data_IF_615988446373
#
_entry.id   IF_615988446373
#
_cell.length_a   1.000
_cell.length_b   1.000
_cell.length_c   1.000
_cell.angle_alpha   90.00
_cell.angle_beta   90.00
_cell.angle_gamma   90.00
#
_symmetry.space_group_name_H-M   'P 1'
#
loop_
_entity.id
_entity.type
_entity.pdbx_description
1 polymer ?
#
# COMPACT_ATOMS: atom_id res chain seq x y z
N UNK A 1 13.94 -1.80 12.84
CA UNK A 1 13.20 -0.53 12.84
C UNK A 1 12.34 -0.29 11.22
N UNK A 2 11.44 0.01 10.66
CA UNK A 2 10.90 0.55 9.72
C UNK A 2 11.41 -0.87 8.21
N UNK A 3 11.67 -1.92 8.72
CA UNK A 3 11.96 -2.35 7.69
C UNK A 3 10.32 -3.02 6.86
N UNK A 4 10.60 -3.56 5.53
CA UNK A 4 9.25 -4.14 5.16
C UNK A 4 8.80 -5.30 5.62
N UNK A 5 7.68 -5.53 5.62
CA UNK A 5 7.29 -7.45 5.62
C UNK A 5 6.58 -7.54 5.13
N UNK A 6 6.93 -8.76 4.39
CA UNK A 6 6.04 -9.46 3.24
C UNK A 6 5.06 -10.50 3.47
N UNK A 7 4.02 -10.65 2.82
CA UNK A 7 3.80 -12.33 3.04
C UNK A 7 4.91 -13.08 2.22
N UNK A 8 4.95 -14.56 2.73
CA UNK A 8 5.06 -15.22 1.37
C UNK A 8 5.31 -15.59 0.09
N UNK A 9 4.26 -14.87 -0.01
CA UNK A 9 4.35 -14.51 -2.18
C UNK A 9 4.60 -13.88 -2.34
N UNK A 10 5.39 -12.51 -1.32
CA UNK A 10 6.04 -11.41 -1.66
C UNK A 10 4.81 -10.12 -1.64
N UNK A 11 3.83 -10.23 -1.46
CA UNK A 11 3.09 -9.08 -1.11
C UNK A 11 2.93 -8.39 0.12
N UNK A 12 3.44 -6.98 -0.13
CA UNK A 12 3.49 -6.05 1.19
C UNK A 12 2.40 -6.00 2.33
N UNK A 13 2.57 -6.55 3.38
CA UNK A 13 2.18 -6.60 4.63
C UNK A 13 2.29 -5.11 5.48
N UNK A 14 3.18 -4.45 5.58
CA UNK A 14 3.04 -3.33 6.54
C UNK A 14 4.85 -3.44 6.98
N UNK A 15 4.82 -2.97 7.55
CA UNK A 15 6.53 -2.76 8.26
C UNK A 15 6.62 -2.31 9.54
N UNK A 16 7.82 -2.70 10.47
CA UNK A 16 8.43 -2.77 11.92
C UNK A 16 8.03 -1.43 12.48
N UNK A 17 6.72 -2.01 13.41
CA UNK A 17 6.81 -0.15 14.10
C UNK A 17 7.80 -0.20 15.63
N UNK A 18 7.95 -1.35 16.17
CA UNK A 18 8.77 -2.15 16.94
C UNK A 18 9.46 -3.07 16.88
N UNK A 19 10.19 -2.81 17.83
CA UNK A 19 11.10 -3.95 18.02
C UNK A 19 11.43 -4.66 19.35
N UNK A 20 11.31 -5.66 20.19
CA UNK A 20 11.35 -6.28 21.45
C UNK A 20 12.01 -7.19 21.08
N UNK A 21 12.37 -8.26 22.52
CA UNK A 21 13.40 -8.82 22.67
C UNK A 21 13.06 -10.11 22.02
N UNK A 22 11.79 -10.78 22.06
CA UNK A 22 11.12 -11.57 21.48
C UNK A 22 9.98 -11.44 20.03
N UNK A 23 9.55 -10.62 20.31
CA UNK A 23 8.87 -10.38 19.24
C UNK A 23 8.60 -8.89 18.32
N UNK A 24 8.14 -8.49 17.68
CA UNK A 24 8.28 -7.37 17.06
C UNK A 24 7.17 -7.22 16.33
N UNK A 25 6.55 -5.41 16.44
CA UNK A 25 5.36 -5.24 15.95
C UNK A 25 5.21 -4.92 14.87
N UNK A 26 4.19 -4.71 14.08
CA UNK A 26 4.09 -4.90 12.46
C UNK A 26 2.75 -3.88 12.57
N UNK A 27 3.03 -2.65 12.10
CA UNK A 27 1.96 -1.24 11.21
C UNK A 27 1.50 -2.12 9.99
N UNK A 28 0.66 -2.31 9.48
CA UNK A 28 -0.10 -3.03 8.82
C UNK A 28 -0.98 -1.99 7.83
N UNK A 29 -0.46 -2.29 6.34
CA UNK A 29 -1.03 -1.51 5.39
C UNK A 29 -2.51 -1.05 5.58
N UNK A 30 -2.90 0.30 5.50
CA UNK A 30 -4.57 0.28 6.13
C UNK A 30 -4.47 0.78 7.34
N UNK A 31 -3.83 0.84 8.23
CA UNK A 31 -3.62 1.54 9.18
C UNK A 31 -3.62 3.26 9.15
N UNK A 32 -3.79 4.17 9.73
CA UNK A 32 -3.84 5.63 9.10
C UNK A 32 -2.52 6.20 9.51
N UNK A 33 -1.08 5.33 10.15
CA UNK A 33 -0.04 5.87 10.28
C UNK A 33 0.69 5.15 9.24
N UNK A 34 0.41 4.25 8.35
CA UNK A 34 1.16 3.29 7.87
C UNK A 34 0.91 3.90 6.24
N UNK A 35 1.53 5.51 6.04
CA UNK A 35 1.18 5.89 4.38
C UNK A 35 2.81 5.86 3.82
N UNK A 36 2.34 5.46 2.74
CA UNK A 36 3.56 5.30 1.68
C UNK A 36 3.81 5.62 0.70
N UNK A 37 4.75 5.69 -0.39
CA UNK A 37 4.04 6.39 -1.74
C UNK A 37 4.43 4.75 -2.50
N UNK A 38 3.66 4.99 -3.65
CA UNK A 38 3.15 3.62 -4.35
C UNK A 38 3.48 4.29 -6.12
N UNK A 39 3.20 3.75 -6.90
CA UNK A 39 2.93 3.90 -8.43
C UNK A 39 2.27 3.18 -9.14
N UNK A 40 1.59 3.20 -9.98
CA UNK A 40 0.99 2.33 -11.25
C UNK A 40 1.80 1.62 -12.09
N UNK A 41 2.03 0.33 -11.76
CA UNK A 41 3.70 -0.26 -12.09
C UNK A 41 3.69 0.13 -14.13
N UNK A 42 2.29 0.19 -14.79
CA UNK A 42 2.19 0.23 -15.92
C UNK A 42 2.55 1.77 -16.23
N UNK A 43 1.66 2.73 -16.23
CA UNK A 43 2.05 4.03 -16.49
C UNK A 43 3.31 4.64 -15.44
N UNK A 44 3.72 3.92 -14.68
CA UNK A 44 4.45 4.68 -13.80
C UNK A 44 3.73 6.36 -13.17
N UNK A 45 2.76 6.51 -13.17
CA UNK A 45 2.07 7.62 -12.19
C UNK A 45 2.28 6.98 -10.82
N UNK A 46 2.46 8.12 -9.99
CA UNK A 46 2.85 8.10 -8.73
C UNK A 46 1.84 8.79 -8.12
N UNK A 47 1.85 8.00 -6.53
CA UNK A 47 0.15 8.21 -5.29
C UNK A 47 1.11 7.81 -4.50
N UNK A 48 -0.44 8.19 -3.31
CA UNK A 48 -0.10 7.77 -1.70
C UNK A 48 -0.94 6.87 -1.31
N UNK A 49 -0.48 5.87 -0.91
CA UNK A 49 -1.58 4.54 -0.29
C UNK A 49 -2.00 5.39 1.04
N UNK A 50 -3.20 5.64 1.78
CA UNK A 50 -3.86 5.61 3.04
C UNK A 50 -4.71 5.41 3.28
N UNK A 51 -5.08 5.34 4.66
CA UNK A 51 -6.56 4.37 4.90
C UNK A 51 -7.82 4.97 4.64
N UNK A 52 -8.99 3.68 4.17
CA UNK A 52 -10.24 4.92 4.03
C UNK A 52 -10.55 5.76 4.71
N UNK A 53 -11.34 6.81 4.45
CA UNK A 53 -11.35 7.85 4.58
C UNK A 53 -12.82 7.51 5.63
N UNK A 54 -13.58 6.71 4.98
CA UNK A 54 -14.87 6.00 5.40
C UNK A 54 -14.44 4.77 6.06
N UNK A 55 -14.85 4.39 7.32
CA UNK A 55 -14.92 3.13 8.41
C UNK A 55 -15.24 1.70 7.04
N UNK A 56 -14.58 0.93 6.81
CA UNK A 56 -14.56 -0.18 6.05
C UNK A 56 -14.47 -1.15 6.72
N UNK A 57 -15.51 -2.29 6.50
CA UNK A 57 -15.43 -3.29 7.27
C UNK A 57 -14.76 -4.68 6.24
N UNK A 58 -14.23 -4.20 5.32
CA UNK A 58 -13.30 -4.51 4.29
C UNK A 58 -11.80 -4.45 5.02
N UNK A 59 -11.00 -5.20 5.27
CA UNK A 59 -9.84 -4.80 5.74
C UNK A 59 -8.44 -4.51 4.63
N UNK A 60 -9.25 -5.47 3.16
CA UNK A 60 -8.72 -5.88 2.14
C UNK A 60 -8.21 -3.90 0.71
N UNK A 61 -9.11 -3.37 2.00
CA UNK A 61 -9.48 -2.38 0.77
C UNK A 61 -8.84 -0.91 1.19
N UNK A 62 -7.92 -0.39 0.13
CA UNK A 62 -7.08 1.27 1.27
C UNK A 62 -7.47 1.71 -0.06
N UNK A 63 -7.09 3.02 0.15
CA UNK A 63 -7.37 4.06 -0.80
C UNK A 63 -5.88 4.73 -1.50
N UNK A 64 -5.75 4.70 -2.74
CA UNK A 64 -4.89 5.59 -3.57
C UNK A 64 -4.95 7.33 -3.98
N UNK A 65 -4.30 8.00 -3.36
CA UNK A 65 -4.67 9.34 -3.57
C UNK A 65 -3.32 10.24 -4.19
N UNK A 66 -3.74 10.97 -4.80
CA UNK A 66 -2.77 12.33 -4.89
C UNK A 66 -1.98 11.49 -6.61
N UNK A 67 -2.81 10.84 -7.16
CA UNK A 67 -2.14 10.77 -8.55
C UNK A 67 -2.64 12.34 -9.51
N UNK A 68 -1.80 12.13 -10.19
CA UNK A 68 -2.24 13.52 -11.23
C UNK A 68 -3.40 13.06 -11.70
N UNK A 69 -4.53 14.56 -12.03
CA UNK A 69 -5.54 14.31 -12.50
C UNK A 69 -6.34 14.27 -14.05
N UNK A 70 -4.94 13.66 -14.77
CA UNK A 70 -5.03 12.93 -15.86
C UNK A 70 -4.63 11.47 -16.07
N UNK A 71 -4.35 11.04 -14.98
CA UNK A 71 -4.13 9.94 -15.00
C UNK A 71 -4.95 8.50 -15.63
N UNK A 72 -4.99 7.87 -16.46
CA UNK A 72 -5.57 6.86 -16.92
C UNK A 72 -5.93 5.43 -15.67
N UNK A 73 -6.73 5.68 -14.96
CA UNK A 73 -6.78 4.74 -14.05
C UNK A 73 -8.33 4.08 -14.33
N UNK A 74 -7.73 2.69 -14.68
CA UNK A 74 -8.68 1.27 -14.97
C UNK A 74 -8.52 -0.09 -13.93
N UNK A 75 -10.05 -0.23 -13.70
CA UNK A 75 -9.69 -1.63 -12.90
C UNK A 75 -8.68 -2.52 -13.16
N UNK A 76 -8.01 -3.21 -12.44
CA UNK A 76 -7.05 -4.06 -12.04
C UNK A 76 -5.57 -3.63 -12.73
N UNK A 77 -5.10 -2.39 -12.95
CA UNK A 77 -3.99 -2.03 -12.99
C UNK A 77 -3.40 -2.60 -11.57
N UNK A 78 -2.03 -2.90 -11.51
CA UNK A 78 -1.32 -3.34 -10.48
C UNK A 78 -0.53 -2.17 -9.78
N UNK A 79 -0.78 -1.85 -8.41
CA UNK A 79 -0.29 -0.82 -7.54
C UNK A 79 1.20 -1.47 -6.83
N UNK A 80 2.67 -0.89 -6.87
CA UNK A 80 3.46 -1.25 -6.30
C UNK A 80 4.13 0.07 -5.41
N UNK A 81 5.03 -0.54 -4.77
CA UNK A 81 5.25 0.72 -4.22
C UNK A 81 6.80 1.43 -4.88
N UNK A 82 6.67 2.53 -4.63
CA UNK A 82 8.11 3.52 -5.52
C UNK A 82 9.23 3.25 -5.22
N UNK A 83 9.38 3.38 -3.91
CA UNK A 83 10.85 3.62 -3.65
C UNK A 83 11.34 5.14 -3.03
N UNK A 84 10.50 5.89 -3.19
CA UNK A 84 10.48 7.20 -3.16
C UNK A 84 10.06 7.33 -1.55
N UNK A 85 10.65 8.58 -1.02
CA UNK A 85 10.36 8.70 0.59
C UNK A 85 11.17 8.03 1.42
N UNK A 86 12.30 7.20 1.17
CA UNK A 86 12.82 6.38 2.20
C UNK A 86 12.22 5.38 2.85
N UNK A 87 10.54 4.90 2.51
CA UNK A 87 10.06 4.65 3.45
C UNK A 87 10.38 2.58 2.85
N UNK A 88 10.03 2.28 1.88
CA UNK A 88 10.00 0.85 1.12
C UNK A 88 10.90 0.92 0.21
N UNK A 89 11.51 -0.05 0.19
CA UNK A 89 12.09 -0.41 -1.99
C UNK A 89 11.15 -0.80 -2.73
N UNK A 90 11.84 -0.16 -4.14
CA UNK A 90 10.69 0.09 -4.89
C UNK A 90 10.07 -1.60 -5.01
N UNK A 91 8.93 -1.54 -6.13
CA UNK A 91 8.38 -2.66 -6.78
C UNK A 91 7.97 -3.65 -5.99
N UNK A 92 7.77 -3.28 -4.68
CA UNK A 92 7.09 -4.44 -3.92
C UNK A 92 5.75 -4.45 -4.05
N UNK A 93 4.63 -5.32 -4.48
CA UNK A 93 3.39 -5.85 -4.99
C UNK A 93 2.51 -5.30 -3.64
N UNK A 94 1.79 -4.17 -4.07
CA UNK A 94 0.92 -3.79 -2.68
C UNK A 94 -0.89 -4.53 -3.19
N UNK A 95 -1.63 -4.06 -4.44
CA UNK A 95 -2.89 -4.16 -4.78
C UNK A 95 -2.84 -4.22 -6.18
N UNK A 96 -4.71 -4.26 -6.50
CA UNK A 96 -4.71 -3.96 -7.84
C UNK A 96 -6.41 -2.91 -7.78
N UNK A 97 -6.06 -2.05 -8.41
CA UNK A 97 -7.21 -1.03 -8.92
C UNK A 97 -8.39 -1.60 -9.32
N UNK A 98 -9.06 -1.34 -8.01
CA UNK A 98 -10.87 -1.87 -8.06
C UNK A 98 -11.58 -0.72 -8.83
N UNK A 99 -11.58 0.73 -8.77
CA UNK A 99 -12.45 1.61 -8.96
C UNK A 99 -11.70 2.73 -8.64
N UNK A 100 -12.05 4.14 -9.41
CA UNK A 100 -11.20 5.45 -9.31
C UNK A 100 -12.64 6.57 -9.50
N UNK A 101 -12.48 7.24 -9.05
CA UNK A 101 -12.99 8.75 -9.04
C UNK A 101 -11.68 10.46 -8.93
N UNK A 102 -12.57 11.31 -9.67
CA UNK A 102 -11.41 12.55 -8.87
C UNK A 102 -11.47 12.82 -7.48
N UNK A 103 -10.72 13.72 -6.95
CA UNK A 103 -11.01 13.99 -5.96
C UNK A 103 -12.32 15.37 -5.77
N UNK A 104 -12.41 15.45 -4.24
CA UNK A 104 -13.50 16.44 -4.06
C UNK A 104 -13.13 17.95 -5.01
N UNK A 105 -11.86 17.94 -4.44
CA UNK A 105 -10.98 20.02 -5.13
C UNK A 105 -10.59 19.87 -6.65
N UNK A 106 -10.64 18.20 -7.37
CA UNK A 106 -10.56 18.74 -8.88
C UNK A 106 -9.01 18.47 -9.27
N UNK A 107 -8.30 18.50 -7.55
CA UNK A 107 -7.01 18.16 -8.21
C UNK A 107 -6.10 17.07 -8.41
N UNK A 108 -6.96 15.66 -8.10
CA UNK A 108 -5.80 14.65 -7.83
C UNK A 108 -7.09 13.47 -8.55
N UNK A 109 -6.77 12.22 -8.71
CA UNK A 109 -7.11 11.20 -8.99
C UNK A 109 -7.07 10.43 -7.93
N UNK A 110 -8.47 9.71 -7.42
CA UNK A 110 -8.51 8.80 -6.44
C UNK A 110 -8.62 7.29 -6.93
N UNK A 111 -8.28 6.79 -5.67
CA UNK A 111 -8.78 4.90 -6.35
C UNK A 111 -9.00 4.28 -4.98
N UNK A 112 -9.76 3.19 -5.26
CA UNK A 112 -9.97 1.91 -4.70
C UNK A 112 -9.20 1.08 -4.51
N UNK A 113 -8.01 0.30 -3.76
CA UNK A 113 -7.04 -0.38 -4.26
C UNK A 113 -7.07 -1.93 -3.48
N UNK A 114 -7.70 -2.96 -3.59
CA UNK A 114 -7.44 -4.09 -2.86
C UNK A 114 -6.60 -4.87 -2.90
N UNK A 115 -5.85 -4.96 -1.32
CA UNK A 115 -4.51 -5.69 -1.63
C UNK A 115 -4.47 -7.20 -1.45
N UNK A 116 -3.34 -7.12 -1.85
CA UNK A 116 -2.72 -9.12 -2.11
C UNK A 116 -2.50 -9.63 -1.21
N UNK A 117 -2.38 -8.80 -0.38
CA UNK A 117 -2.21 -9.86 1.04
C UNK A 117 -3.16 -9.93 2.07
N UNK A 118 -3.70 -11.16 2.68
CA UNK A 118 -4.98 -11.35 2.79
C UNK A 118 -4.55 -11.24 4.52
N UNK A 119 -4.77 -9.79 5.19
CA UNK A 119 -4.24 -9.57 6.64
C UNK A 119 -4.96 -10.61 7.78
N UNK A 120 -5.96 -10.91 7.46
CA UNK A 120 -6.72 -11.77 8.37
C UNK A 120 -6.52 -13.26 8.56
N UNK A 121 -5.38 -13.58 7.43
CA UNK A 121 -4.89 -15.42 7.55
C UNK A 121 -3.54 -15.11 6.76
N UNK A 122 -3.09 -14.22 7.94
CA UNK A 122 -1.76 -14.11 7.78
C UNK A 122 -1.39 -15.20 8.79
N UNK A 123 -0.05 -16.47 8.74
CA UNK A 123 0.18 -17.52 9.62
C UNK A 123 1.92 -17.11 10.21
N UNK A 124 2.31 -16.89 8.53
CA UNK A 124 3.97 -16.86 7.95
C UNK A 124 3.83 -15.43 7.29
N UNK A 125 5.28 -14.27 7.79
CA UNK A 125 5.62 -13.30 6.92
C UNK A 125 6.99 -13.13 7.30
N UNK A 126 7.56 -12.42 6.11
CA UNK A 126 9.35 -12.28 5.60
C UNK A 126 9.37 -10.75 6.12
N UNK A 127 10.58 -10.29 7.05
CA UNK A 127 10.95 -9.29 7.33
C UNK A 127 12.16 -8.87 6.02
N UNK A 128 11.92 -7.86 5.52
CA UNK A 128 13.42 -7.75 4.28
C UNK A 128 14.13 -6.91 5.04
N UNK A 129 15.63 -7.10 5.38
CA UNK A 129 16.78 -6.74 5.90
C UNK A 129 17.70 -5.97 5.31
N UNK A 130 17.88 -6.37 4.17
CA UNK A 130 18.42 -5.88 2.78
C UNK A 130 17.94 -5.32 1.45
N UNK A 131 17.78 -4.48 1.28
CA UNK A 131 16.81 -3.39 0.25
C UNK A 131 18.24 -2.24 0.56
#
# INVERSE_FOLDING_TARGET
>A
LNQPVVSVQGYLVGRISEVGPLTSWVLLVGDPNCRFSVLLKESRSQGGIVSPRQFSANPRMVELTYLPNDTDLRPGQRVVTSGLGGGFPKEIPVGLVMDSWTSKDGLYMEARVKLHADLNQLETVRVLMDY
#
